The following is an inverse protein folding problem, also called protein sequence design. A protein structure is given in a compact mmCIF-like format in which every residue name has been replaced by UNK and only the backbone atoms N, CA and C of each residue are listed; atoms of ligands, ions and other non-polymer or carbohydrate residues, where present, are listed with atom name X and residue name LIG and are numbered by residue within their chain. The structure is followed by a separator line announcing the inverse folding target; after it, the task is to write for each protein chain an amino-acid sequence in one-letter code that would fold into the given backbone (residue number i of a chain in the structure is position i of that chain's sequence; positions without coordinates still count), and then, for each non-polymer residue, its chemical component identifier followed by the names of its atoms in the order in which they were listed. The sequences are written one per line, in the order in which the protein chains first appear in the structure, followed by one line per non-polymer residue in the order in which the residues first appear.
data_IF_835084803803
#
_entry.id   IF_835084803803
#
_cell.length_a   1.000
_cell.length_b   1.000
_cell.length_c   1.000
_cell.angle_alpha   90.00
_cell.angle_beta   90.00
_cell.angle_gamma   90.00
#
_symmetry.space_group_name_H-M   'P 1'
#
loop_
_entity.id
_entity.type
_entity.pdbx_description
1 polymer ?
#
# COMPACT_ATOMS: atom_id res chain seq x y z
N UNK A 1 6.69 8.58 -5.90
CA UNK A 1 5.33 9.21 -5.19
C UNK A 1 4.46 9.09 -4.49
N UNK A 2 4.00 10.40 -3.89
CA UNK A 2 3.42 9.81 -2.48
C UNK A 2 2.34 9.26 -2.42
N UNK A 3 2.26 8.15 -2.02
CA UNK A 3 0.49 7.34 -2.33
C UNK A 3 -0.11 7.92 -1.88
N UNK A 4 -0.80 9.33 -1.42
CA UNK A 4 -1.78 9.77 -1.40
C UNK A 4 -2.21 10.43 -2.84
N UNK A 5 -0.94 11.04 -3.24
CA UNK A 5 -0.92 11.26 -4.82
C UNK A 5 -1.80 10.90 -6.15
N UNK A 6 -1.43 9.00 -5.81
CA UNK A 6 -1.52 8.30 -6.61
C UNK A 6 -3.43 8.50 -7.54
N UNK A 7 -4.36 9.13 -6.54
CA UNK A 7 -5.60 9.18 -6.62
C UNK A 7 -6.83 8.18 -7.42
N UNK A 8 -6.51 7.26 -7.25
CA UNK A 8 -7.18 5.95 -7.57
C UNK A 8 -6.90 6.08 -9.29
N UNK A 9 -5.90 6.46 -9.84
CA UNK A 9 -5.36 6.20 -11.49
C UNK A 9 -4.73 5.16 -11.61
N UNK A 10 -5.72 3.92 -11.73
CA UNK A 10 -5.35 2.60 -11.45
C UNK A 10 -5.04 1.76 -13.33
N UNK A 11 -3.97 2.02 -13.08
CA UNK A 11 -3.30 1.64 -14.52
C UNK A 11 -2.03 2.26 -15.00
N UNK A 12 -1.41 2.89 -13.87
CA UNK A 12 0.16 3.02 -13.87
C UNK A 12 0.65 3.06 -12.52
N UNK A 13 -0.03 2.99 -11.43
CA UNK A 13 -0.14 2.89 -10.22
C UNK A 13 0.87 1.19 -10.05
N UNK A 14 2.02 1.45 -9.41
CA UNK A 14 2.94 0.30 -9.17
C UNK A 14 2.39 -1.01 -7.96
N UNK A 15 0.80 0.25 -6.91
CA UNK A 15 0.63 -1.22 -6.17
C UNK A 15 -0.06 -1.21 -6.38
N UNK A 16 -0.84 -1.42 -7.68
CA UNK A 16 -2.62 -2.09 -7.86
C UNK A 16 -2.39 -3.42 -7.59
N UNK A 17 -1.09 -4.65 -7.85
CA UNK A 17 -1.39 -5.70 -7.64
C UNK A 17 -1.61 -6.13 -6.08
N UNK A 18 -1.18 -5.27 -6.06
CA UNK A 18 -1.64 -5.02 -3.90
C UNK A 18 -2.68 -4.69 -2.96
N UNK A 19 -3.59 -3.84 -4.40
CA UNK A 19 -4.68 -3.43 -3.99
C UNK A 19 -5.66 -4.91 -3.89
N UNK A 20 -7.42 -4.24 -3.66
CA UNK A 20 -8.09 -5.47 -3.65
C UNK A 20 -8.62 -5.03 -5.35
N UNK A 21 -9.76 -5.83 -5.45
CA UNK A 21 -10.47 -5.60 -6.79
C UNK A 21 -11.38 -4.80 -6.68
N UNK A 22 -12.00 -3.92 -7.63
CA UNK A 22 -12.67 -2.85 -7.93
C UNK A 22 -13.64 -3.22 -6.94
N UNK A 23 -14.45 -2.78 -6.21
CA UNK A 23 -15.38 -2.27 -5.18
C UNK A 23 -15.10 -3.26 -3.91
N UNK A 24 -13.45 -3.29 -3.75
CA UNK A 24 -12.81 -3.66 -2.40
C UNK A 24 -12.76 -3.06 -1.20
N UNK A 25 -13.04 -3.05 0.08
CA UNK A 25 -12.19 -2.11 0.65
C UNK A 25 -10.89 -2.04 0.99
N UNK A 26 -10.19 -2.62 -0.03
CA UNK A 26 -8.35 -2.89 0.04
C UNK A 26 -8.58 -1.29 -1.13
N UNK A 27 -8.08 -0.14 -0.87
CA UNK A 27 -7.55 0.74 -2.05
C UNK A 27 -6.89 1.98 -0.99
N UNK A 28 -5.01 1.13 -1.44
CA UNK A 28 -4.02 1.91 -0.56
C UNK A 28 -3.59 3.26 -0.59
N UNK A 29 -4.04 3.80 -2.07
CA UNK A 29 -3.92 5.42 -2.12
C UNK A 29 -5.12 6.24 -1.91
N UNK A 30 -5.93 5.13 -0.77
CA UNK A 30 -7.26 5.69 -0.50
C UNK A 30 -6.95 6.09 0.98
N UNK A 31 -6.01 5.46 1.83
CA UNK A 31 -5.57 5.19 2.94
C UNK A 31 -4.90 6.40 3.73
N UNK A 32 -5.52 7.13 4.75
CA UNK A 32 -4.75 8.52 5.12
C UNK A 32 -3.42 8.04 5.75
N UNK A 33 -3.32 6.74 6.09
CA UNK A 33 -2.15 6.21 7.28
C UNK A 33 -1.04 5.79 5.96
N UNK A 34 -0.93 6.34 4.98
CA UNK A 34 -0.17 6.39 4.00
C UNK A 34 -0.13 7.26 2.57
N UNK A 35 -0.72 8.53 2.80
CA UNK A 35 -0.81 9.67 2.04
C UNK A 35 0.80 10.11 2.30
N UNK A 36 1.49 10.26 2.88
CA UNK A 36 3.40 11.03 2.59
C UNK A 36 4.19 9.59 2.22
N UNK A 37 3.90 8.50 2.61
CA UNK A 37 4.39 7.14 1.94
C UNK A 37 5.21 7.24 0.38
N UNK A 38 6.27 6.95 -0.15
CA UNK A 38 7.10 6.83 -1.22
C UNK A 38 6.01 5.52 -1.75
N UNK A 39 5.66 5.37 -2.47
CA UNK A 39 5.24 4.04 -3.13
C UNK A 39 6.37 2.95 -3.81
N UNK A 40 7.51 3.11 -3.56
CA UNK A 40 8.43 2.46 -3.63
C UNK A 40 9.22 1.90 -2.57
N UNK A 41 8.89 2.61 -1.41
CA UNK A 41 9.32 2.35 0.25
C UNK A 41 8.15 1.32 0.81
N UNK A 42 6.72 1.48 0.48
CA UNK A 42 5.74 0.99 0.52
C UNK A 42 6.02 -0.62 -0.66
N UNK A 43 6.11 -0.30 -1.64
CA UNK A 43 6.33 -1.46 -2.39
C UNK A 43 6.98 -2.75 -1.89
N UNK A 44 8.42 -1.73 -1.26
CA UNK A 44 9.48 -2.91 -0.98
C UNK A 44 9.37 -3.09 0.55
N UNK A 45 8.31 -2.90 1.05
CA UNK A 45 7.97 -3.75 2.34
C UNK A 45 6.73 -4.75 2.45
N UNK A 46 5.69 -4.58 1.41
CA UNK A 46 5.01 -5.10 0.90
C UNK A 46 5.26 -6.61 0.39
N UNK A 47 6.45 -6.46 -0.09
CA UNK A 47 6.69 -7.40 -1.31
C UNK A 47 7.80 -8.30 -0.04
N UNK A 48 8.25 -7.85 0.91
CA UNK A 48 8.82 -8.56 2.15
C UNK A 48 7.37 -9.22 3.28
N UNK A 49 6.86 -8.93 3.30
CA UNK A 49 5.78 -8.79 4.21
C UNK A 49 5.49 -10.36 3.74
N UNK A 50 5.81 -11.53 4.87
CA UNK A 50 5.05 -12.85 4.81
C UNK A 50 3.65 -13.38 4.92
N UNK A 51 3.03 -12.35 5.43
CA UNK A 51 1.46 -12.07 5.33
C UNK A 51 0.83 -13.19 4.24
N UNK A 52 -0.08 -13.78 4.71
CA UNK A 52 -1.16 -14.25 3.91
C UNK A 52 -2.12 -13.62 3.00
N UNK A 53 -2.78 -12.76 3.70
CA UNK A 53 -3.67 -12.02 2.94
C UNK A 53 -3.50 -10.60 2.34
N UNK A 54 -4.05 -10.02 1.67
CA UNK A 54 -3.38 -8.49 1.37
C UNK A 54 -3.57 -7.57 2.23
N UNK A 55 -4.88 -7.51 2.72
CA UNK A 55 -5.21 -6.53 4.26
C UNK A 55 -4.35 -7.06 5.26
N UNK A 56 -3.64 -8.39 5.24
CA UNK A 56 -2.55 -8.92 6.16
C UNK A 56 -1.49 -7.95 6.70
N UNK A 57 -0.92 -8.05 5.02
CA UNK A 57 0.28 -7.65 4.67
C UNK A 57 0.38 -6.12 4.32
N UNK A 58 -1.05 -5.34 3.94
CA UNK A 58 -1.03 -4.29 4.19
C UNK A 58 -0.85 -3.49 5.78
N UNK A 59 -1.62 -4.27 6.67
CA UNK A 59 -1.07 -3.73 8.22
C UNK A 59 -0.05 -3.93 8.74
N UNK A 60 0.93 -5.23 7.83
CA UNK A 60 2.38 -5.49 8.41
C UNK A 60 2.99 -4.44 8.08
N UNK A 61 3.17 -3.71 6.52
CA UNK A 61 3.59 -2.48 6.26
C UNK A 61 3.97 -1.51 7.20
N UNK A 62 2.17 -0.97 7.82
CA UNK A 62 1.78 0.02 8.41
C UNK A 62 2.46 -0.49 9.71
N UNK A 63 2.89 -1.47 10.18
CA UNK A 63 3.12 -1.81 11.74
C UNK A 63 4.82 -1.20 11.58
N UNK A 64 5.40 -1.67 10.18
CA UNK A 64 7.19 -1.45 10.01
C UNK A 64 7.32 0.09 9.64
N UNK A 65 6.41 0.71 8.90
CA UNK A 65 7.02 2.56 9.17
C UNK A 65 6.29 2.90 10.35
N UNK A 66 5.82 2.55 11.43
CA UNK A 66 5.86 2.76 12.55
C UNK A 66 6.54 2.88 13.40
N UNK A 67 7.64 1.42 13.06
CA UNK A 67 8.80 1.29 14.26
C UNK A 67 9.95 1.61 13.24
N UNK A 68 10.06 2.69 12.14
CA UNK A 68 10.55 3.76 11.58
C UNK A 68 11.95 2.50 10.61
N UNK A 69 11.72 1.94 9.81
CA UNK A 69 11.97 1.55 8.49
C UNK A 69 11.47 1.76 7.20
#
# INVERSE_FOLDING_TARGET
MKIGELGMHCGECILIEHCGEPWSDIAICCEERFKDVDETKFLKLIETSQRKSKKARINDVHKRLLQGE
#
